data_IF_216537861115
#
_entry.id   IF_216537861115
#
_cell.length_a   1.000
_cell.length_b   1.000
_cell.length_c   1.000
_cell.angle_alpha   90.00
_cell.angle_beta   90.00
_cell.angle_gamma   90.00
#
_symmetry.space_group_name_H-M   'P 1'
#
loop_
_entity.id
_entity.type
_entity.pdbx_description
1 polymer ?
#
# COMPACT_ATOMS: atom_id res chain seq x y z
N UNK A 1 5.21 -16.54 -22.91
CA UNK A 1 4.10 -15.78 -23.14
C UNK A 1 3.52 -16.02 -24.69
N UNK A 2 2.78 -15.80 -25.03
CA UNK A 2 2.38 -15.86 -26.81
C UNK A 2 3.07 -14.09 -26.68
N UNK A 3 3.97 -13.60 -27.50
CA UNK A 3 4.08 -12.42 -28.14
C UNK A 3 3.42 -11.88 -28.70
N UNK A 4 1.92 -12.16 -28.95
CA UNK A 4 1.14 -11.75 -30.08
C UNK A 4 -0.14 -11.07 -28.61
N UNK A 5 0.18 -10.02 -27.99
CA UNK A 5 -0.99 -8.99 -27.43
C UNK A 5 -2.41 -9.05 -28.09
N UNK A 6 -3.51 -9.31 -27.95
CA UNK A 6 -4.89 -9.31 -28.31
C UNK A 6 -5.42 -8.15 -27.80
N UNK A 7 -5.54 -7.48 -29.03
CA UNK A 7 -6.17 -5.70 -28.83
C UNK A 7 -7.19 -5.85 -28.18
N UNK A 8 -7.79 -5.30 -26.57
CA UNK A 8 -9.09 -5.01 -26.47
C UNK A 8 -10.07 -3.87 -26.35
N UNK A 9 -11.41 -4.27 -27.15
CA UNK A 9 -12.20 -2.41 -27.62
C UNK A 9 -11.65 -1.65 -26.34
N UNK A 10 -11.56 -1.79 -25.14
CA UNK A 10 -11.19 -0.94 -24.33
C UNK A 10 -9.87 -0.14 -24.04
N UNK A 11 -9.50 0.63 -23.52
CA UNK A 11 -8.26 1.18 -23.35
C UNK A 11 -7.92 0.80 -21.79
N UNK A 12 -6.31 0.56 -21.51
CA UNK A 12 -5.91 0.00 -20.11
C UNK A 12 -6.46 0.92 -18.90
N UNK A 13 -7.14 2.27 -19.40
CA UNK A 13 -7.44 3.38 -18.26
C UNK A 13 -9.01 2.73 -18.20
N UNK A 14 -9.57 2.52 -18.92
CA UNK A 14 -11.07 1.98 -18.75
C UNK A 14 -11.25 0.80 -18.41
N UNK A 15 -10.69 0.20 -18.66
CA UNK A 15 -10.46 -1.34 -17.74
C UNK A 15 -10.27 -1.21 -16.56
N UNK A 16 -8.88 -0.42 -16.22
CA UNK A 16 -8.76 0.24 -14.74
C UNK A 16 -9.81 0.53 -13.91
N UNK A 17 -10.91 1.89 -14.45
CA UNK A 17 -11.57 2.61 -13.99
C UNK A 17 -12.93 1.49 -13.17
N UNK A 18 -13.36 0.60 -14.35
CA UNK A 18 -14.16 -0.45 -14.46
C UNK A 18 -14.20 -1.20 -12.82
N UNK A 19 -12.72 -1.49 -13.41
CA UNK A 19 -12.59 -2.37 -11.86
C UNK A 19 -12.64 -1.91 -10.71
N UNK A 20 -11.96 -1.00 -10.68
CA UNK A 20 -12.30 0.25 -9.59
C UNK A 20 -13.36 0.26 -9.05
N UNK A 21 -14.55 0.83 -10.43
CA UNK A 21 -16.09 1.32 -10.05
C UNK A 21 -16.64 0.01 -9.38
N UNK A 22 -16.34 -1.39 -9.92
CA UNK A 22 -16.93 -2.57 -9.63
C UNK A 22 -16.55 -2.96 -7.60
N UNK A 23 -15.20 -2.90 -7.71
CA UNK A 23 -14.47 -2.97 -6.11
C UNK A 23 -15.20 -1.74 -5.40
N UNK A 24 -15.26 -0.56 -5.56
CA UNK A 24 -16.06 0.13 -4.72
C UNK A 24 -17.68 0.37 -4.89
N UNK A 25 -17.81 -0.63 -5.90
CA UNK A 25 -19.74 -0.94 -5.27
C UNK A 25 -19.78 -1.94 -4.42
N UNK A 26 -18.93 -2.99 -4.49
CA UNK A 26 -18.99 -4.40 -3.67
C UNK A 26 -18.84 -4.41 -2.70
N UNK A 27 -17.73 -4.08 -2.25
CA UNK A 27 -16.98 -3.02 -1.06
C UNK A 27 -17.62 -2.07 -0.24
N UNK A 28 -17.95 -2.16 1.13
CA UNK A 28 -18.13 -1.31 2.15
C UNK A 28 -16.48 -0.77 2.72
N UNK A 29 -15.79 -1.48 2.27
CA UNK A 29 -14.85 -1.04 2.69
C UNK A 29 -13.19 -1.12 1.96
N UNK A 30 -12.73 0.08 1.32
CA UNK A 30 -11.82 0.01 0.55
C UNK A 30 -10.31 0.46 1.26
N UNK A 31 -9.53 -0.26 1.09
CA UNK A 31 -7.53 0.50 1.19
C UNK A 31 -7.32 0.24 0.23
N UNK A 32 -6.31 1.28 -0.44
CA UNK A 32 -5.36 1.53 -1.13
C UNK A 32 -3.97 1.39 -0.30
N UNK A 33 -3.24 0.17 -1.11
CA UNK A 33 -2.05 -0.25 -0.59
C UNK A 33 -1.07 0.81 -1.26
N UNK A 34 -0.17 1.46 -0.91
CA UNK A 34 0.39 2.89 -1.51
C UNK A 34 1.83 2.49 -0.87
N UNK A 35 2.74 2.79 -1.71
CA UNK A 35 4.21 2.81 -1.49
C UNK A 35 4.91 3.69 -2.01
N UNK A 36 4.26 4.88 -2.52
CA UNK A 36 5.04 5.96 -3.01
C UNK A 36 5.59 6.15 -4.20
N UNK A 37 5.69 4.89 -4.99
CA UNK A 37 6.06 4.07 -6.33
C UNK A 37 4.73 4.82 -7.55
N UNK A 38 5.37 4.69 -8.35
CA UNK A 38 4.49 4.93 -9.94
C UNK A 38 3.01 3.98 -10.02
N UNK A 39 2.67 2.82 -9.74
CA UNK A 39 1.75 1.77 -10.02
C UNK A 39 0.57 2.18 -9.34
N UNK A 40 0.89 2.48 -8.01
CA UNK A 40 0.63 2.67 -6.40
C UNK A 40 -0.40 3.69 -6.34
N UNK A 41 0.56 5.05 -7.16
CA UNK A 41 0.34 6.39 -6.91
C UNK A 41 -1.03 6.70 -8.33
N UNK A 42 -0.79 5.75 -9.54
CA UNK A 42 -1.84 5.66 -10.21
C UNK A 42 -3.13 5.22 -9.72
N UNK A 43 -3.08 3.58 -9.25
CA UNK A 43 -3.95 3.36 -8.64
C UNK A 43 -5.20 4.44 -7.28
N UNK A 44 -3.80 5.08 -6.47
CA UNK A 44 -4.31 6.22 -5.95
C UNK A 44 -5.47 7.26 -6.31
N UNK A 45 -4.50 7.83 -7.24
CA UNK A 45 -5.33 8.61 -8.17
C UNK A 45 -6.42 8.30 -8.96
N UNK A 46 -6.74 7.43 -9.58
CA UNK A 46 -7.81 6.82 -10.30
C UNK A 46 -8.88 6.34 -9.02
N UNK A 47 -8.62 5.83 -7.87
CA UNK A 47 -9.79 5.55 -6.90
C UNK A 47 -10.15 6.53 -6.05
N UNK A 48 -9.09 7.77 -5.39
CA UNK A 48 -9.71 8.91 -5.39
C UNK A 48 -10.29 9.61 -5.98
N UNK A 49 -10.28 9.84 -7.48
CA UNK A 49 -11.08 10.62 -8.28
C UNK A 49 -12.33 9.64 -8.09
N UNK A 50 -12.69 8.20 -8.27
CA UNK A 50 -14.10 7.65 -8.33
C UNK A 50 -14.49 8.11 -6.57
N UNK A 51 -13.67 7.76 -5.68
CA UNK A 51 -14.50 7.85 -4.47
C UNK A 51 -15.25 9.68 -4.65
N UNK A 52 -14.45 10.55 -5.39
CA UNK A 52 -14.76 11.96 -4.71
C UNK A 52 -16.01 12.06 -5.97
N UNK A 53 -15.91 11.57 -6.73
CA UNK A 53 -17.65 11.55 -7.86
C UNK A 53 -18.33 10.69 -7.43
N UNK A 54 -17.91 9.57 -6.13
CA UNK A 54 -19.27 8.99 -5.74
C UNK A 54 -19.54 9.45 -4.41
N UNK A 55 -19.20 10.84 -3.71
CA UNK A 55 -18.86 10.98 -2.51
C UNK A 55 -18.81 9.98 -1.66
N UNK A 56 -17.61 8.53 -2.28
CA UNK A 56 -17.77 7.59 -1.24
C UNK A 56 -16.06 8.11 -0.28
N UNK A 57 -15.86 7.16 0.62
CA UNK A 57 -14.56 7.34 1.01
C UNK A 57 -13.72 6.04 0.85
N UNK A 58 -12.05 6.21 1.22
CA UNK A 58 -11.00 5.28 0.81
C UNK A 58 -10.25 5.35 2.16
N UNK A 59 -9.79 4.14 2.44
CA UNK A 59 -8.78 4.09 3.39
C UNK A 59 -7.18 4.07 2.54
N UNK A 60 -5.99 4.14 3.24
CA UNK A 60 -4.82 4.28 2.51
C UNK A 60 -3.82 3.85 3.41
N UNK A 61 -2.94 2.50 2.98
CA UNK A 61 -1.98 2.10 3.79
C UNK A 61 -0.89 2.50 3.10
N UNK A 62 0.40 3.45 4.17
CA UNK A 62 1.79 3.12 3.52
C UNK A 62 2.67 3.01 4.74
N UNK A 63 3.26 1.97 4.20
CA UNK A 63 4.49 1.39 5.12
C UNK A 63 6.14 2.16 4.85
N UNK A 64 6.10 2.54 5.92
CA UNK A 64 7.30 4.00 5.98
C UNK A 64 8.51 3.00 6.41
N UNK A 65 9.17 2.96 5.33
CA UNK A 65 10.82 1.79 6.01
C UNK A 65 11.76 2.73 6.52
N UNK A 66 12.09 3.82 6.82
CA UNK A 66 12.27 4.24 7.58
C UNK A 66 13.65 4.94 6.97
N UNK A 67 14.35 4.08 6.03
CA UNK A 67 15.24 4.30 5.36
C UNK A 67 14.96 4.89 3.84
N UNK A 68 14.12 5.21 3.37
CA UNK A 68 13.50 5.69 2.33
C UNK A 68 13.88 7.01 2.00
N UNK A 69 14.28 6.88 0.24
CA UNK A 69 14.02 8.42 -0.17
C UNK A 69 13.72 9.22 0.20
N UNK A 70 13.73 10.74 0.37
CA UNK A 70 13.71 11.35 1.08
C UNK A 70 12.36 12.15 0.00
N UNK A 71 12.46 11.84 -1.30
CA UNK A 71 11.34 12.46 -2.44
C UNK A 71 10.45 11.49 -2.56
N UNK A 72 10.32 9.86 -1.98
CA UNK A 72 9.32 9.48 -2.17
C UNK A 72 8.42 9.94 -0.71
N UNK A 73 9.07 10.16 0.18
CA UNK A 73 8.54 10.68 1.49
C UNK A 73 8.04 11.74 1.22
N UNK A 74 8.42 12.73 0.54
CA UNK A 74 7.49 14.26 0.13
C UNK A 74 6.45 13.61 -0.86
N UNK A 75 6.34 13.13 -1.73
CA UNK A 75 5.52 12.52 -2.61
C UNK A 75 3.98 11.97 -1.55
N UNK A 76 4.90 11.02 -0.55
CA UNK A 76 3.48 10.26 -0.24
C UNK A 76 2.60 11.58 0.76
N UNK A 77 3.75 12.48 1.49
CA UNK A 77 3.17 13.82 1.78
C UNK A 77 2.02 13.77 1.27
N UNK A 78 2.93 14.62 -0.31
CA UNK A 78 1.83 15.45 -1.51
C UNK A 78 0.22 14.81 -1.38
N UNK A 79 0.27 13.37 -1.76
CA UNK A 79 -0.68 12.49 -2.11
C UNK A 79 -1.18 12.33 -0.55
N UNK A 80 -0.92 12.47 0.13
CA UNK A 80 -1.79 12.24 1.23
C UNK A 80 -3.11 13.52 1.91
N UNK A 81 -2.07 14.81 1.53
CA UNK A 81 -3.04 16.14 1.32
C UNK A 81 -3.67 16.43 0.27
N UNK A 82 -3.47 16.52 -1.43
CA UNK A 82 -3.95 16.06 -2.25
C UNK A 82 -5.89 15.38 -2.51
N UNK A 83 -5.69 14.44 -1.18
CA UNK A 83 -6.69 13.09 -1.38
C UNK A 83 -7.69 12.77 0.12
N UNK A 84 -6.91 14.12 0.62
CA UNK A 84 -7.39 14.15 2.42
C UNK A 84 -9.42 14.12 2.17
N UNK A 85 -9.37 15.09 1.64
CA UNK A 85 -11.01 15.10 0.44
C UNK A 85 -11.88 13.83 1.07
N UNK A 86 -11.11 12.74 0.39
CA UNK A 86 -11.69 11.64 0.50
C UNK A 86 -11.19 10.33 0.99
N UNK A 87 -9.74 10.54 1.66
CA UNK A 87 -9.28 9.39 2.60
C UNK A 87 -9.69 9.73 4.10
N UNK A 88 -10.47 8.55 4.33
CA UNK A 88 -11.43 8.50 5.66
C UNK A 88 -9.79 8.28 6.48
N UNK A 89 -8.88 7.74 6.74
CA UNK A 89 -8.28 7.25 7.28
C UNK A 89 -6.88 6.99 6.47
N UNK A 90 -5.52 7.83 6.53
CA UNK A 90 -4.12 7.67 5.86
C UNK A 90 -3.20 6.37 6.95
N UNK A 91 -3.37 5.13 7.10
CA UNK A 91 -2.30 4.53 7.82
C UNK A 91 -0.87 4.53 7.26
N UNK A 92 -0.56 5.34 8.08
CA UNK A 92 1.04 6.03 8.06
C UNK A 92 2.09 4.96 9.16
N UNK A 93 2.24 4.00 8.74
CA UNK A 93 3.10 2.92 9.77
C UNK A 93 4.12 3.28 9.49
N UNK A 94 4.44 3.40 10.57
CA UNK A 94 6.28 3.53 11.12
C UNK A 94 6.80 3.13 12.50
N UNK A 95 6.42 1.38 12.40
CA UNK A 95 6.21 0.41 13.22
C UNK A 95 8.04 -0.37 12.93
N UNK A 96 8.54 -0.46 14.11
CA UNK A 96 9.73 -1.95 13.78
C UNK A 96 8.78 -2.96 12.84
N UNK A 97 9.61 -3.25 11.63
CA UNK A 97 8.92 -4.13 10.98
C UNK A 97 10.42 -4.92 10.37
N UNK A 98 10.54 -6.15 10.21
CA UNK A 98 11.58 -7.00 9.08
C UNK A 98 11.76 -7.44 8.23
N UNK A 99 12.13 -7.17 7.61
CA UNK A 99 12.70 -7.61 6.21
C UNK A 99 13.80 -8.32 5.84
N UNK A 100 14.29 -8.95 4.68
CA UNK A 100 15.39 -9.79 4.91
C UNK A 100 16.50 -8.77 3.64
N UNK A 101 17.61 -8.75 4.92
CA UNK A 101 18.89 -7.84 4.07
C UNK A 101 19.69 -8.46 3.29
N UNK A 102 19.94 -8.40 1.86
CA UNK A 102 20.51 -8.59 1.01
C UNK A 102 22.58 -8.00 0.98
N UNK A 103 22.90 -7.44 1.87
CA UNK A 103 23.59 -6.62 2.35
C UNK A 103 24.90 -7.90 2.74
N UNK A 104 24.47 -8.04 3.55
CA UNK A 104 25.19 -9.06 4.18
C UNK A 104 25.27 -10.32 4.39
N UNK A 105 25.85 -11.40 4.90
CA UNK A 105 25.74 -12.82 5.58
C UNK A 105 25.88 -12.79 6.96
N UNK A 106 26.25 -11.59 7.10
CA UNK A 106 26.13 -11.93 9.28
C UNK A 106 24.98 -11.13 9.81
N UNK A 107 24.24 -10.19 9.22
CA UNK A 107 22.80 -9.81 9.83
C UNK A 107 21.89 -9.94 8.32
N UNK A 108 21.31 -10.99 7.81
CA UNK A 108 20.56 -11.46 6.70
C UNK A 108 19.55 -10.64 7.22
N UNK A 109 18.47 -10.45 7.71
CA UNK A 109 17.68 -9.27 8.85
C UNK A 109 17.62 -7.86 8.69
N UNK A 110 16.65 -6.80 8.56
CA UNK A 110 16.94 -5.98 8.82
C UNK A 110 15.77 -5.43 8.77
N UNK A 111 15.81 -4.27 10.35
CA UNK A 111 14.11 -4.42 11.05
C UNK A 111 14.36 -2.42 11.14
N UNK A 112 13.33 -1.75 10.02
CA UNK A 112 13.03 -0.18 9.97
C UNK A 112 12.86 0.23 11.58
N UNK A 113 12.97 1.29 11.85
CA UNK A 113 12.40 1.84 12.66
C UNK A 113 12.33 1.01 14.34
N UNK A 114 14.38 0.02 14.19
CA UNK A 114 14.20 -0.84 15.44
C UNK A 114 14.44 0.47 16.98
N UNK A 115 14.09 0.12 17.51
CA UNK A 115 14.09 0.62 19.09
C UNK A 115 15.82 1.00 19.75
N UNK A 116 16.14 1.82 19.29
CA UNK A 116 17.77 1.50 20.07
C UNK A 116 18.71 1.92 18.46
N UNK A 117 18.24 1.63 17.73
CA UNK A 117 19.07 2.11 16.95
C UNK A 117 18.73 3.30 16.58
N UNK A 118 20.41 4.39 15.98
CA UNK A 118 20.30 5.18 15.09
C UNK A 118 19.74 5.32 13.64
N UNK A 119 18.38 6.39 13.43
CA UNK A 119 17.91 6.10 12.63
C UNK A 119 17.94 7.24 11.61
N UNK A 120 17.97 7.68 10.48
CA UNK A 120 18.30 8.13 9.47
C UNK A 120 17.50 9.85 9.34
N UNK A 121 16.00 9.17 9.79
CA UNK A 121 15.10 10.80 10.07
C UNK A 121 14.36 9.75 11.32
N UNK A 122 13.12 11.02 11.68
CA UNK A 122 12.01 10.79 12.54
C UNK A 122 10.91 10.52 11.56
N UNK A 123 9.86 9.53 11.95
CA UNK A 123 8.50 9.64 11.26
C UNK A 123 7.43 10.75 11.40
N UNK A 124 6.47 11.09 10.96
CA UNK A 124 6.04 12.52 10.71
C UNK A 124 4.85 11.97 12.29
N UNK A 125 4.71 13.39 12.60
CA UNK A 125 4.10 13.92 13.71
C UNK A 125 2.72 12.43 13.86
N UNK A 126 2.06 12.72 12.83
CA UNK A 126 0.49 11.55 12.86
C UNK A 126 0.93 10.18 12.25
N UNK A 127 1.92 10.06 12.22
CA UNK A 127 2.34 8.06 11.58
C UNK A 127 2.03 7.52 13.25
N UNK A 128 1.45 6.35 12.89
CA UNK A 128 1.67 5.39 13.40
C UNK A 128 2.84 4.73 14.38
N UNK A 129 3.44 5.15 15.54
CA UNK A 129 4.83 4.73 15.98
C UNK A 129 4.23 4.16 17.66
N UNK A 130 2.93 3.85 18.08
CA UNK A 130 2.84 3.11 18.94
C UNK A 130 2.69 1.63 18.97
N UNK A 131 3.04 0.25 18.93
CA UNK A 131 3.31 -0.99 19.38
C UNK A 131 1.51 -1.01 19.27
N UNK A 132 1.32 -0.48 20.98
CA UNK A 132 -0.50 -0.79 21.05
C UNK A 132 -1.21 -0.73 19.76
N UNK A 133 -1.13 0.46 18.51
CA UNK A 133 -2.55 0.83 17.89
C UNK A 133 -2.83 -0.23 17.26
N UNK A 134 -2.15 -1.44 16.93
CA UNK A 134 -2.71 -2.72 16.22
C UNK A 134 -2.76 -3.48 17.41
N UNK A 135 -4.19 -4.35 17.58
CA UNK A 135 -3.99 -5.46 18.95
C UNK A 135 -3.48 -6.66 17.94
N UNK A 136 -3.28 -6.32 16.81
CA UNK A 136 -2.20 -7.86 16.22
C UNK A 136 -0.54 -7.81 15.83
N UNK A 137 -0.55 -6.22 16.02
CA UNK A 137 1.21 -6.48 15.89
C UNK A 137 1.74 -6.81 16.90
N UNK A 138 3.26 -7.39 16.67
CA UNK A 138 3.87 -7.88 17.63
C UNK A 138 4.99 -7.40 17.27
N UNK A 139 6.02 -7.04 18.21
CA UNK A 139 7.35 -6.64 17.79
C UNK A 139 8.58 -7.21 16.65
N UNK A 140 8.64 -6.30 16.04
CA UNK A 140 9.78 -6.78 14.68
C UNK A 140 8.80 -7.90 13.85
N UNK A 141 7.88 -8.02 13.91
CA UNK A 141 7.24 -8.85 12.73
C UNK A 141 7.52 -8.69 11.57
N UNK A 142 7.28 -9.99 10.42
CA UNK A 142 7.83 -9.19 9.31
C UNK A 142 6.80 -8.75 8.50
N UNK A 143 7.14 -7.69 7.07
CA UNK A 143 5.86 -7.23 6.45
C UNK A 143 5.22 -8.12 6.23
N UNK A 144 5.47 -9.31 5.73
CA UNK A 144 4.81 -10.29 4.86
C UNK A 144 2.97 -10.94 6.01
N UNK A 145 3.74 -10.86 7.34
CA UNK A 145 2.98 -10.97 8.62
C UNK A 145 2.13 -9.85 8.96
N UNK A 146 2.52 -8.57 8.97
CA UNK A 146 1.59 -7.05 8.99
C UNK A 146 0.63 -7.25 8.23
N UNK A 147 1.37 -7.15 6.59
CA UNK A 147 0.17 -6.97 5.43
C UNK A 147 -1.18 -7.94 6.03
N UNK A 148 -0.74 -9.38 5.86
CA UNK A 148 -1.73 -10.30 6.45
C UNK A 148 -2.89 -10.05 7.50
N UNK A 149 -2.08 -9.55 8.67
CA UNK A 149 -2.72 -9.10 9.43
C UNK A 149 -3.32 -7.83 9.60
N UNK A 150 -3.06 -6.81 8.91
CA UNK A 150 -3.71 -5.80 8.80
C UNK A 150 -4.87 -5.95 7.72
N UNK A 151 -4.79 -6.55 6.68
CA UNK A 151 -5.99 -7.10 6.09
C UNK A 151 -7.33 -7.95 6.56
N UNK A 152 -6.79 -8.77 7.71
CA UNK A 152 -7.91 -9.41 8.17
C UNK A 152 -8.50 -8.51 9.38
N UNK A 153 -7.56 -7.67 9.96
CA UNK A 153 -7.93 -6.38 11.02
C UNK A 153 -9.05 -5.70 9.98
N UNK A 154 -8.29 -4.79 9.41
CA UNK A 154 -9.21 -4.03 8.56
C UNK A 154 -10.45 -4.15 8.04
N UNK A 155 -10.66 -5.80 7.61
CA UNK A 155 -11.67 -6.39 6.88
C UNK A 155 -12.75 -6.25 8.41
N UNK A 156 -12.74 -6.19 9.39
CA UNK A 156 -13.46 -6.68 10.65
C UNK A 156 -14.45 -7.77 10.74
N UNK A 157 -13.77 -8.64 9.33
CA UNK A 157 -14.71 -10.07 9.41
C UNK A 157 -16.35 -9.26 8.62
N UNK A 158 -16.05 -8.65 7.92
CA UNK A 158 -16.87 -7.98 7.06
C UNK A 158 -16.10 -7.54 5.28
N UNK A 159 -17.13 -7.97 3.98
CA UNK A 159 -16.15 -7.65 2.71
C UNK A 159 -15.77 -6.31 2.95
N UNK A 160 -14.39 -6.22 2.37
CA UNK A 160 -13.31 -5.47 2.58
C UNK A 160 -12.63 -5.66 1.47
N UNK A 161 -11.80 -5.01 0.54
CA UNK A 161 -10.65 -5.08 -0.09
C UNK A 161 -10.00 -3.93 -0.19
N UNK A 162 -8.48 -4.69 -0.24
CA UNK A 162 -6.96 -3.90 -0.20
C UNK A 162 -6.49 -4.02 -1.70
N UNK A 163 -6.60 -2.79 -2.41
CA UNK A 163 -6.46 -2.42 -3.53
C UNK A 163 -4.56 -2.60 -3.73
N UNK A 164 -4.07 -2.61 -4.60
CA UNK A 164 -2.62 -2.51 -4.74
C UNK A 164 -2.35 -2.70 -6.67
N UNK A 165 -1.94 -1.02 -6.59
CA UNK A 165 -1.19 -0.93 -8.42
C UNK A 165 0.43 -2.02 -8.44
N UNK A 166 0.05 -2.86 -9.81
CA UNK A 166 0.87 -3.21 -10.13
C UNK A 166 0.92 -3.44 -11.69
N UNK A 167 2.37 -3.09 -11.94
CA UNK A 167 2.39 -3.12 -13.65
C UNK A 167 3.17 -4.80 -13.91
N UNK A 168 2.31 -5.50 -14.65
CA UNK A 168 2.39 -7.24 -15.19
C UNK A 168 3.18 -7.88 -15.79
N UNK A 169 3.46 -6.81 -16.81
CA UNK A 169 4.19 -6.62 -17.80
C UNK A 169 6.23 -6.23 -17.06
N UNK A 170 6.75 -6.11 -15.71
CA UNK A 170 7.56 -5.54 -15.10
C UNK A 170 8.79 -6.70 -14.96
N UNK A 171 7.51 -8.07 -14.54
CA UNK A 171 8.41 -9.62 -14.41
C UNK A 171 7.49 -10.76 -14.41
N UNK A 172 7.91 -11.74 -14.60
CA UNK A 172 6.73 -12.98 -14.63
C UNK A 172 6.46 -13.62 -13.54
N UNK A 173 7.17 -13.02 -12.51
CA UNK A 173 6.32 -13.40 -11.00
C UNK A 173 5.41 -12.45 -10.78
N UNK A 174 5.32 -10.93 -11.12
CA UNK A 174 4.30 -10.37 -10.78
C UNK A 174 2.80 -10.47 -12.09
N UNK A 175 3.24 -11.04 -13.01
CA UNK A 175 2.24 -11.13 -13.63
C UNK A 175 1.43 -12.81 -13.51
N UNK A 176 2.42 -13.85 -12.81
CA UNK A 176 2.26 -14.78 -12.05
C UNK A 176 0.55 -14.74 -11.18
N UNK A 177 1.15 -13.63 -10.19
CA UNK A 177 0.73 -13.08 -9.07
C UNK A 177 -0.85 -12.42 -9.47
N UNK A 178 -1.51 -11.95 -10.28
CA UNK A 178 -2.42 -11.43 -10.98
C UNK A 178 -3.46 -12.72 -12.24
N UNK A 179 -2.50 -13.64 -12.39
CA UNK A 179 -2.94 -14.10 -13.91
C UNK A 179 -3.52 -15.74 -13.46
N UNK A 180 -3.39 -16.21 -11.82
CA UNK A 180 -3.65 -17.62 -11.40
C UNK A 180 -5.28 -18.01 -11.08
#
# INVERSE_FOLDING_TARGET
MSFIKLPLPESVLQASQQRIEWVMENFSRVCVSFSGGKDSTIMLHLTAQHARRTGKKICVLFVDWEAQFSCTIAHCEKMRAEYRDVIEQFFWVALPLTTQNSLTQYHPEWQCWEPGAPWVRQPPKDAITDPGFFPFYQSGMSFETFVREFADWFSQNRPAAVMIGIRADESLNRFITISS
#
